data_IF_407695667975
#
_entry.id   IF_407695667975
#
_cell.length_a   1.000
_cell.length_b   1.000
_cell.length_c   1.000
_cell.angle_alpha   90.00
_cell.angle_beta   90.00
_cell.angle_gamma   90.00
#
_symmetry.space_group_name_H-M   'P 1'
#
loop_
_entity.id
_entity.type
_entity.pdbx_description
1 polymer ?
#
# COMPACT_ATOMS: atom_id res chain seq x y z
N UNK A 1 -9.73 39.21 -1.73
CA UNK A 1 -8.56 38.45 -1.93
C UNK A 1 -9.26 37.22 -1.49
N UNK A 2 -9.03 36.14 -2.34
CA UNK A 2 -9.47 34.91 -2.55
C UNK A 2 -8.39 33.62 -2.38
N UNK A 3 -8.83 32.74 -2.02
CA UNK A 3 -7.96 31.57 -2.67
C UNK A 3 -6.49 30.98 -1.90
N UNK A 4 -6.59 29.73 -0.80
CA UNK A 4 -6.91 28.69 -0.82
C UNK A 4 -7.35 27.73 0.46
N UNK A 5 -8.27 27.30 -0.08
CA UNK A 5 -8.83 26.14 1.47
C UNK A 5 -7.92 24.79 0.75
N UNK A 6 -6.61 24.33 1.76
CA UNK A 6 -5.97 22.67 1.28
C UNK A 6 -7.51 22.28 1.98
N UNK A 7 -8.07 21.84 0.91
CA UNK A 7 -9.38 20.62 1.35
C UNK A 7 -8.45 19.13 1.38
N UNK A 8 -8.00 18.88 2.65
CA UNK A 8 -7.77 17.37 3.12
C UNK A 8 -8.40 16.51 1.75
N UNK A 9 -7.74 15.91 0.84
CA UNK A 9 -8.31 14.82 0.31
C UNK A 9 -8.41 13.45 0.91
N UNK A 10 -9.31 13.43 2.04
CA UNK A 10 -9.03 11.99 2.39
C UNK A 10 -9.88 11.13 1.05
N UNK A 11 -8.98 10.65 0.32
CA UNK A 11 -8.98 9.81 -0.87
C UNK A 11 -9.34 7.96 0.25
N UNK A 12 -10.48 8.17 0.35
CA UNK A 12 -11.33 6.91 1.11
C UNK A 12 -11.42 6.08 -0.16
N UNK A 13 -10.52 4.97 -0.56
CA UNK A 13 -10.29 4.20 -1.78
C UNK A 13 -10.50 2.76 -1.24
N UNK A 14 -11.92 2.67 -2.02
CA UNK A 14 -12.49 1.44 -2.13
C UNK A 14 -11.78 0.42 -2.65
N UNK A 15 -11.13 -0.74 -2.17
CA UNK A 15 -10.82 -1.93 -2.44
C UNK A 15 -11.98 -3.58 -2.42
N UNK A 16 -12.92 -3.51 -3.47
CA UNK A 16 -13.56 -4.64 -3.33
C UNK A 16 -14.99 -4.07 -2.49
N UNK A 17 -15.05 -3.12 -1.71
CA UNK A 17 -15.74 -2.73 -0.78
C UNK A 17 -14.92 -2.68 0.43
N UNK A 18 -14.14 -2.60 0.69
CA UNK A 18 -13.14 -2.59 2.06
C UNK A 18 -12.06 -1.61 1.88
N UNK A 19 -12.11 -0.74 3.14
CA UNK A 19 -11.35 0.22 3.46
C UNK A 19 -10.10 -0.40 3.81
N UNK A 20 -8.98 -0.82 3.10
CA UNK A 20 -7.84 -1.56 3.58
C UNK A 20 -6.93 -0.33 3.57
N UNK A 21 -6.72 -0.30 5.20
CA UNK A 21 -4.66 0.68 5.46
C UNK A 21 -4.54 -0.50 5.57
N UNK A 22 -3.37 -0.75 5.31
CA UNK A 22 -2.39 -1.83 5.20
C UNK A 22 -1.81 -1.45 6.82
N UNK A 23 -1.98 -2.07 7.80
CA UNK A 23 -1.60 -1.88 9.22
C UNK A 23 -0.47 -2.63 9.10
N UNK A 24 0.73 -1.49 9.56
CA UNK A 24 2.21 -2.47 10.34
C UNK A 24 2.15 -2.92 11.63
N UNK A 25 2.99 -3.75 12.08
CA UNK A 25 3.16 -4.34 13.43
C UNK A 25 2.96 -3.98 14.62
N UNK A 26 2.79 -2.18 14.86
CA UNK A 26 2.22 -1.71 16.67
C UNK A 26 0.83 -1.62 16.13
N UNK A 27 0.64 -2.57 17.14
CA UNK A 27 -0.54 -2.56 18.05
C UNK A 27 -0.80 -1.15 19.10
N UNK A 28 -1.18 -0.28 18.22
CA UNK A 28 -1.13 0.86 19.47
C UNK A 28 -2.81 0.60 19.80
N UNK A 29 -3.45 1.10 20.96
CA UNK A 29 -5.11 1.00 21.62
C UNK A 29 -5.97 1.42 20.68
N UNK A 30 -6.75 0.66 20.68
CA UNK A 30 -8.50 1.37 20.48
C UNK A 30 -9.32 1.25 21.30
N UNK A 31 -10.41 2.53 20.95
CA UNK A 31 -11.50 1.89 21.72
C UNK A 31 -12.59 1.34 21.04
N UNK A 32 -12.69 -0.10 22.02
CA UNK A 32 -13.04 -1.41 21.54
C UNK A 32 -14.06 -1.79 20.42
N UNK A 33 -13.73 -2.30 19.03
CA UNK A 33 -14.79 -2.53 18.52
C UNK A 33 -15.23 -3.78 19.29
N UNK A 34 -16.24 -4.62 18.95
CA UNK A 34 -16.24 -5.98 18.88
C UNK A 34 -15.83 -6.65 19.10
N UNK A 35 -14.80 -7.42 19.80
CA UNK A 35 -13.54 -8.43 19.67
C UNK A 35 -13.76 -9.48 19.04
N UNK A 36 -15.23 -9.84 18.35
CA UNK A 36 -15.57 -10.39 17.20
C UNK A 36 -15.23 -9.70 15.63
N UNK A 37 -15.16 -8.63 15.35
CA UNK A 37 -14.84 -8.08 14.29
C UNK A 37 -13.55 -7.79 14.40
N UNK A 38 -13.07 -7.79 14.70
CA UNK A 38 -11.42 -7.47 14.90
C UNK A 38 -11.05 -9.12 14.59
N UNK A 39 -11.39 -10.23 15.25
CA UNK A 39 -11.03 -11.24 15.28
C UNK A 39 -11.62 -11.59 13.45
N UNK A 40 -12.68 -11.72 13.06
CA UNK A 40 -13.41 -11.65 11.54
C UNK A 40 -12.15 -11.45 10.58
N UNK A 41 -11.78 -10.14 10.56
CA UNK A 41 -10.70 -9.00 9.93
C UNK A 41 -9.63 -9.68 9.86
N UNK A 42 -8.83 -9.60 11.03
CA UNK A 42 -7.46 -10.42 10.90
C UNK A 42 -7.58 -11.86 10.20
N UNK A 43 -8.57 -12.78 10.47
CA UNK A 43 -8.76 -13.71 9.62
C UNK A 43 -8.59 -14.05 8.07
N UNK A 44 -9.43 -13.07 8.38
CA UNK A 44 -9.66 -12.52 6.59
C UNK A 44 -8.27 -12.27 5.91
N UNK A 45 -7.85 -11.07 6.61
CA UNK A 45 -6.77 -10.49 6.06
C UNK A 45 -5.27 -11.19 5.91
N UNK A 46 -5.36 -11.73 7.29
CA UNK A 46 -3.87 -12.13 7.58
C UNK A 46 -3.84 -13.91 7.87
N UNK A 47 -5.23 -14.51 7.82
CA UNK A 47 -4.97 -16.26 7.59
C UNK A 47 -5.63 -16.59 6.45
N UNK A 48 -6.27 -15.66 5.20
CA UNK A 48 -6.51 -16.09 3.89
C UNK A 48 -7.89 -16.79 3.74
N UNK A 49 -8.64 -16.61 4.94
CA UNK A 49 -9.81 -17.21 4.56
C UNK A 49 -10.89 -16.63 4.56
N UNK A 50 -11.61 -17.23 3.31
CA UNK A 50 -12.87 -17.03 2.48
C UNK A 50 -14.33 -16.59 3.24
N UNK A 51 -14.67 -15.64 2.52
CA UNK A 51 -16.05 -15.70 3.42
C UNK A 51 -16.70 -16.69 3.75
N UNK A 52 -16.42 -17.83 2.70
CA UNK A 52 -17.03 -19.35 2.81
C UNK A 52 -16.47 -19.53 3.80
N UNK A 53 -15.31 -19.76 4.03
CA UNK A 53 -14.64 -20.83 5.35
C UNK A 53 -14.70 -19.87 6.44
N UNK A 54 -15.46 -18.70 6.92
CA UNK A 54 -15.78 -17.91 7.71
C UNK A 54 -17.18 -18.05 7.99
N UNK A 55 -17.87 -18.22 7.27
CA UNK A 55 -19.05 -18.50 6.97
C UNK A 55 -19.50 -20.00 7.94
N UNK A 56 -18.60 -21.18 7.55
CA UNK A 56 -18.57 -22.51 7.72
C UNK A 56 -17.98 -22.54 9.28
N UNK A 57 -17.19 -22.15 9.21
CA UNK A 57 -16.93 -22.17 10.94
C UNK A 57 -17.76 -21.18 12.39
N UNK A 58 -18.16 -20.09 11.90
CA UNK A 58 -19.16 -19.81 12.91
C UNK A 58 -20.41 -19.74 12.51
N UNK A 59 -21.05 -21.07 11.83
CA UNK A 59 -22.46 -21.55 11.33
C UNK A 59 -23.14 -20.50 11.06
N UNK A 60 -22.41 -19.42 10.19
CA UNK A 60 -23.71 -18.27 9.58
C UNK A 60 -23.45 -18.47 8.17
N UNK A 61 -24.13 -17.15 7.71
CA UNK A 61 -24.13 -17.38 6.04
C UNK A 61 -22.82 -16.44 5.24
N UNK A 62 -22.69 -16.47 4.08
CA UNK A 62 -21.70 -16.18 3.74
C UNK A 62 -21.54 -14.10 3.65
N UNK A 63 -22.76 -13.78 3.66
CA UNK A 63 -23.64 -12.53 2.92
C UNK A 63 -22.89 -11.74 5.18
N UNK A 64 -23.67 -12.74 6.37
CA UNK A 64 -23.13 -12.45 7.43
C UNK A 64 -21.52 -12.03 7.96
N UNK A 65 -20.96 -13.00 7.14
CA UNK A 65 -19.05 -12.71 6.84
C UNK A 65 -19.02 -11.40 6.24
N UNK A 66 -19.38 -11.22 5.36
CA UNK A 66 -19.34 -10.31 4.32
C UNK A 66 -18.97 -8.91 5.03
N UNK A 67 -20.85 -8.57 5.86
CA UNK A 67 -21.28 -7.30 6.76
C UNK A 67 -20.08 -7.16 7.71
N UNK A 68 -19.14 -8.24 8.92
CA UNK A 68 -19.16 -8.21 9.82
C UNK A 68 -17.77 -7.61 9.28
N UNK A 69 -16.82 -7.93 8.02
CA UNK A 69 -15.56 -7.75 7.47
C UNK A 69 -15.46 -6.35 7.14
N UNK A 70 -16.87 -5.50 6.14
CA UNK A 70 -17.00 -4.52 5.78
C UNK A 70 -17.15 -3.40 7.28
N UNK A 71 -17.91 -3.82 7.93
CA UNK A 71 -18.28 -2.95 9.12
C UNK A 71 -17.23 -2.66 10.19
N UNK A 72 -15.79 -3.48 9.57
CA UNK A 72 -15.00 -3.19 10.55
C UNK A 72 -13.87 -1.90 10.01
N UNK A 73 -13.75 -0.92 10.95
CA UNK A 73 -13.20 0.40 10.65
C UNK A 73 -11.25 -0.28 11.25
N UNK A 74 -10.51 -0.35 10.04
CA UNK A 74 -9.31 -0.02 10.68
C UNK A 74 -8.65 1.30 11.00
N UNK A 75 -7.97 1.51 12.63
CA UNK A 75 -7.40 2.49 12.50
C UNK A 75 -6.54 3.15 11.29
N UNK A 76 -6.58 4.51 11.34
CA UNK A 76 -5.78 5.57 11.07
C UNK A 76 -4.25 5.13 11.24
N UNK A 77 -3.55 4.92 9.89
CA UNK A 77 -2.00 5.52 10.51
C UNK A 77 -1.16 6.40 11.11
N UNK A 78 -0.94 6.27 12.30
CA UNK A 78 -0.03 7.28 13.23
C UNK A 78 1.22 7.53 12.68
N UNK A 79 1.92 8.73 12.18
CA UNK A 79 3.15 9.00 11.36
C UNK A 79 4.58 9.14 12.41
N UNK A 80 4.78 8.86 12.92
CA UNK A 80 6.50 9.10 13.75
C UNK A 80 7.38 9.33 12.83
N UNK A 81 7.49 10.91 12.27
CA UNK A 81 8.60 11.04 11.49
C UNK A 81 9.95 11.07 11.41
N UNK A 82 10.60 10.67 10.86
CA UNK A 82 12.21 10.15 11.11
C UNK A 82 12.89 10.52 10.20
N UNK A 83 13.96 9.67 10.09
CA UNK A 83 15.00 9.76 8.71
C UNK A 83 14.56 8.51 8.44
N UNK A 84 14.39 8.24 7.00
CA UNK A 84 13.99 6.83 6.42
C UNK A 84 14.51 6.50 5.01
N UNK A 85 14.89 5.28 4.45
CA UNK A 85 15.45 5.04 3.12
C UNK A 85 14.14 4.19 2.91
N UNK A 86 13.45 4.93 1.57
CA UNK A 86 12.51 4.40 1.07
C UNK A 86 12.67 3.34 0.04
N UNK A 87 11.87 2.11 0.56
CA UNK A 87 11.77 0.96 -0.96
C UNK A 87 10.49 1.57 -1.73
N UNK A 88 9.99 2.06 -2.90
CA UNK A 88 8.95 2.28 -3.43
C UNK A 88 8.49 1.05 -4.91
N UNK A 89 7.63 0.34 -4.43
CA UNK A 89 7.62 -0.12 -5.42
C UNK A 89 5.54 -0.23 -5.78
N UNK A 90 4.96 -1.19 -6.82
CA UNK A 90 3.83 -0.90 -7.71
C UNK A 90 3.52 -2.09 -8.15
N UNK A 91 2.39 -2.69 -7.16
CA UNK A 91 2.21 -3.84 -7.64
C UNK A 91 0.55 -3.91 -8.29
N UNK A 92 0.63 -4.31 -9.29
CA UNK A 92 -0.52 -4.50 -10.09
C UNK A 92 -1.42 -6.15 -10.03
N UNK A 93 -2.98 -5.82 -9.86
CA UNK A 93 -3.44 -6.86 -9.50
C UNK A 93 -5.35 -6.99 -10.70
N UNK A 94 -5.36 -7.79 -10.55
CA UNK A 94 -6.54 -8.45 -11.66
C UNK A 94 -6.43 -8.09 -13.25
N UNK A 95 -7.01 -7.45 -14.09
CA UNK A 95 -6.90 -8.02 -15.42
C UNK A 95 -6.45 -6.28 -15.62
N UNK A 96 -5.37 -6.44 -16.67
CA UNK A 96 -5.06 -5.60 -17.48
C UNK A 96 -5.84 -4.21 -17.94
N UNK A 97 -7.08 -4.31 -17.93
CA UNK A 97 -8.30 -3.52 -18.65
C UNK A 97 -8.80 -3.36 -17.46
N UNK A 98 -8.85 -3.68 -16.10
CA UNK A 98 -9.09 -3.16 -14.82
C UNK A 98 -8.48 -1.94 -14.48
N UNK A 99 -7.35 -2.12 -14.62
CA UNK A 99 -6.23 -1.08 -13.97
C UNK A 99 -5.97 -0.33 -12.52
N UNK A 100 -5.56 -1.62 -12.26
CA UNK A 100 -5.57 -2.08 -10.85
C UNK A 100 -4.51 -2.28 -10.31
N UNK A 101 -3.65 -1.13 -9.48
CA UNK A 101 -2.27 -0.99 -9.24
C UNK A 101 -2.76 -0.41 -7.81
N UNK A 102 -1.47 -0.67 -6.73
CA UNK A 102 -1.13 0.10 -5.45
C UNK A 102 0.47 0.67 -6.08
N UNK A 103 0.90 1.36 -5.17
CA UNK A 103 2.38 2.08 -4.78
C UNK A 103 2.44 2.15 -3.79
N UNK A 104 3.26 1.56 -3.07
CA UNK A 104 3.80 1.56 -1.36
C UNK A 104 5.27 2.22 -1.71
N UNK A 105 4.97 2.65 -0.37
CA UNK A 105 6.61 3.34 0.27
C UNK A 105 6.96 2.49 1.69
N UNK A 106 7.80 1.98 1.56
CA UNK A 106 8.20 0.95 2.70
C UNK A 106 9.76 1.82 3.17
N UNK A 107 9.66 2.18 4.20
CA UNK A 107 11.25 2.43 4.97
C UNK A 107 11.68 1.07 5.16
N UNK A 108 12.90 0.76 5.33
CA UNK A 108 13.56 -0.72 4.25
C UNK A 108 14.12 -0.73 6.28
N UNK A 109 14.51 0.24 6.66
CA UNK A 109 15.19 0.10 8.03
C UNK A 109 14.25 -0.02 9.26
N UNK A 110 12.66 0.23 9.57
CA UNK A 110 12.17 0.16 10.23
C UNK A 110 11.15 -1.35 9.67
N UNK A 111 11.30 -1.82 8.46
CA UNK A 111 10.32 -2.35 7.64
C UNK A 111 8.79 -1.92 7.71
N UNK A 112 8.75 -0.87 7.66
CA UNK A 112 7.24 0.04 8.13
C UNK A 112 6.70 0.34 6.73
N UNK A 113 5.43 0.16 6.52
CA UNK A 113 4.70 0.71 5.46
C UNK A 113 4.16 1.99 5.75
N UNK A 114 4.89 3.14 5.05
CA UNK A 114 4.83 4.55 5.42
C UNK A 114 3.36 5.22 4.72
N UNK A 115 3.39 4.85 3.23
CA UNK A 115 2.36 5.32 2.49
C UNK A 115 1.88 4.66 1.60
N UNK A 116 0.79 4.34 0.64
CA UNK A 116 0.28 3.35 -0.27
C UNK A 116 -0.45 4.31 -0.61
N UNK A 117 -1.15 4.11 -1.88
CA UNK A 117 -2.30 4.69 -2.71
C UNK A 117 -2.34 3.72 -4.06
N UNK A 118 -3.77 3.77 -4.03
CA UNK A 118 -4.27 3.24 -5.61
C UNK A 118 -3.63 3.93 -6.70
N UNK A 119 -3.53 3.32 -8.01
CA UNK A 119 -3.49 4.07 -9.24
C UNK A 119 -3.99 2.99 -10.22
N UNK A 120 -4.08 3.54 -11.71
CA UNK A 120 -4.76 3.26 -12.90
C UNK A 120 -3.50 2.76 -13.58
N UNK A 121 -2.75 3.56 -13.24
CA UNK A 121 -1.05 3.01 -13.71
C UNK A 121 -0.13 3.47 -13.04
N UNK A 122 0.99 2.32 -13.41
CA UNK A 122 2.55 3.41 -12.52
C UNK A 122 2.84 4.58 -13.63
N UNK A 123 2.93 6.05 -12.70
CA UNK A 123 3.48 6.97 -13.31
C UNK A 123 4.66 7.43 -12.23
N UNK A 124 5.63 8.46 -12.64
CA UNK A 124 5.82 9.07 -12.28
C UNK A 124 5.64 10.31 -10.98
N UNK A 125 4.36 10.75 -11.60
CA UNK A 125 3.60 11.62 -11.55
C UNK A 125 3.02 11.18 -9.52
N UNK A 126 2.95 9.79 -9.74
CA UNK A 126 2.37 9.54 -7.50
C UNK A 126 3.22 9.47 -7.44
N UNK A 127 4.08 9.29 -7.51
CA UNK A 127 6.00 8.88 -6.52
C UNK A 127 6.26 10.03 -6.11
N UNK A 128 5.93 11.32 -7.09
CA UNK A 128 6.71 12.58 -6.79
C UNK A 128 5.46 13.36 -5.71
N UNK A 129 4.64 12.94 -5.98
CA UNK A 129 3.10 13.31 -5.11
C UNK A 129 3.47 12.99 -3.67
N UNK A 130 3.68 11.59 -3.45
CA UNK A 130 3.45 10.51 -2.10
C UNK A 130 5.02 10.82 -1.91
N UNK A 131 6.09 11.33 -2.28
CA UNK A 131 7.55 11.83 -1.47
C UNK A 131 7.16 13.14 -1.12
N UNK A 132 6.60 14.39 -1.60
CA UNK A 132 6.39 15.47 -0.98
C UNK A 132 5.43 15.50 -0.09
N UNK A 133 4.50 14.32 0.22
CA UNK A 133 3.49 14.02 1.34
C UNK A 133 4.26 13.90 2.09
N UNK A 134 5.27 12.91 2.05
CA UNK A 134 6.10 12.14 3.01
C UNK A 134 6.95 13.44 3.96
N UNK A 135 7.79 14.07 3.38
CA UNK A 135 8.37 15.08 3.34
C UNK A 135 7.32 16.33 4.18
N UNK A 136 6.08 16.23 3.81
CA UNK A 136 4.81 17.69 4.71
C UNK A 136 4.83 17.36 5.57
N UNK A 137 4.73 15.58 5.93
CA UNK A 137 4.85 14.64 7.63
C UNK A 137 5.68 15.27 8.27
N UNK A 138 6.45 15.52 7.83
CA UNK A 138 7.91 15.62 8.61
C UNK A 138 9.42 14.75 8.53
N UNK A 139 9.13 13.89 7.42
CA UNK A 139 10.11 12.91 7.60
C UNK A 139 11.30 13.28 6.72
N UNK A 140 12.47 12.87 6.81
CA UNK A 140 13.26 12.89 6.41
C UNK A 140 13.86 11.97 5.21
N UNK A 141 14.21 12.29 3.94
CA UNK A 141 14.87 10.36 3.24
C UNK A 141 15.89 10.57 2.68
N UNK A 142 16.38 9.53 3.36
CA UNK A 142 18.39 9.25 3.00
C UNK A 142 18.29 9.31 1.37
N UNK A 143 17.99 8.08 1.06
CA UNK A 143 17.76 7.47 -0.17
C UNK A 143 16.03 7.10 -0.67
N UNK A 144 16.31 6.42 -1.71
CA UNK A 144 14.61 6.10 -2.86
C UNK A 144 15.59 5.44 -3.53
N UNK A 145 14.55 3.41 -3.38
CA UNK A 145 15.00 2.23 -4.21
C UNK A 145 13.77 2.07 -4.85
N UNK A 146 13.68 2.21 -6.14
CA UNK A 146 12.56 1.95 -7.13
C UNK A 146 12.68 1.13 -8.23
N UNK A 147 11.86 0.82 -8.83
CA UNK A 147 11.87 0.03 -10.33
C UNK A 147 12.38 0.80 -11.36
N UNK A 148 13.75 0.28 -12.24
CA UNK A 148 14.10 0.55 -13.20
C UNK A 148 12.95 1.19 -14.56
N UNK A 149 11.88 1.47 -13.99
CA UNK A 149 11.24 2.35 -15.05
C UNK A 149 11.70 3.51 -15.26
N UNK A 150 11.90 3.66 -16.94
CA UNK A 150 12.26 4.87 -17.72
C UNK A 150 11.26 6.10 -17.15
N UNK A 151 11.67 7.16 -16.64
CA UNK A 151 10.83 8.17 -16.31
C UNK A 151 10.75 8.28 -14.61
N UNK A 152 10.96 7.12 -14.05
CA UNK A 152 10.55 7.30 -12.49
C UNK A 152 12.03 7.90 -11.89
N UNK A 153 13.38 7.92 -12.36
CA UNK A 153 14.31 8.42 -11.71
C UNK A 153 14.21 9.92 -11.82
N UNK A 154 13.44 10.72 -11.95
CA UNK A 154 13.07 11.82 -12.54
C UNK A 154 12.40 12.89 -10.80
N UNK A 155 12.67 12.03 -9.97
CA UNK A 155 12.16 12.53 -8.61
C UNK A 155 14.14 12.85 -7.83
N UNK A 156 14.51 13.62 -8.27
CA UNK A 156 16.23 14.60 -7.78
C UNK A 156 16.13 14.88 -6.91
N UNK A 157 15.00 14.81 -5.87
CA UNK A 157 15.45 15.09 -4.33
C UNK A 157 16.15 14.56 -3.58
N UNK A 158 16.37 13.22 -3.80
CA UNK A 158 17.49 12.34 -2.52
C UNK A 158 18.26 10.98 -3.74
N UNK A 159 19.31 10.78 -3.60
CA UNK A 159 19.75 9.70 -4.08
C UNK A 159 19.11 8.50 -4.40
N UNK A 160 18.78 8.03 -5.92
CA UNK A 160 17.57 7.50 -6.44
C UNK A 160 18.86 5.79 -6.82
N UNK A 161 18.00 4.72 -6.19
CA UNK A 161 18.98 3.65 -6.84
C UNK A 161 17.70 2.62 -7.40
N UNK A 162 18.11 2.45 -8.14
CA UNK A 162 17.42 1.30 -8.81
C UNK A 162 17.86 -0.31 -8.42
N UNK A 163 16.26 -1.00 -7.60
CA UNK A 163 16.30 -1.60 -7.19
C UNK A 163 17.22 -3.37 -7.85
N UNK A 164 17.85 -3.81 -6.99
CA UNK A 164 18.81 -5.39 -6.87
C UNK A 164 18.32 -6.25 -7.62
N UNK A 165 16.92 -6.78 -7.05
CA UNK A 165 16.02 -7.20 -6.88
C UNK A 165 15.28 -7.21 -8.90
N UNK A 166 15.31 -6.10 -9.31
CA UNK A 166 14.74 -6.07 -10.64
C UNK A 166 15.76 -5.91 -11.44
N UNK A 167 16.89 -5.08 -11.19
CA UNK A 167 18.20 -5.49 -11.93
C UNK A 167 18.83 -6.91 -12.11
N UNK A 168 18.67 -7.48 -11.45
CA UNK A 168 18.81 -9.30 -11.69
C UNK A 168 17.82 -9.70 -12.74
N UNK A 169 16.55 -8.97 -12.94
CA UNK A 169 15.82 -9.83 -13.77
C UNK A 169 16.40 -10.00 -15.30
N UNK A 170 16.75 -8.35 -15.44
CA UNK A 170 17.58 -7.91 -16.85
C UNK A 170 19.03 -9.39 -16.92
N UNK A 171 19.63 -9.91 -16.20
CA UNK A 171 20.41 -11.47 -16.34
C UNK A 171 19.77 -12.79 -17.02
N UNK A 172 18.20 -12.22 -16.55
CA UNK A 172 17.55 -13.60 -16.66
C UNK A 172 17.33 -13.26 -18.54
N UNK A 173 17.54 -12.37 -18.95
CA UNK A 173 16.77 -11.96 -20.49
C UNK A 173 18.09 -12.05 -21.42
N UNK A 174 19.43 -11.58 -20.60
CA UNK A 174 20.45 -12.18 -21.23
C UNK A 174 20.55 -13.48 -21.49
N UNK A 175 20.13 -14.21 -20.55
CA UNK A 175 20.39 -15.78 -20.89
C UNK A 175 19.53 -16.67 -21.37
N UNK A 176 18.09 -15.95 -21.30
CA UNK A 176 17.59 -17.01 -22.01
C UNK A 176 16.05 -15.72 -22.72
N UNK A 177 16.01 -15.00 -23.95
CA UNK A 177 15.39 -14.31 -24.63
C UNK A 177 13.94 -14.50 -24.90
N UNK A 178 13.11 -15.70 -24.74
CA UNK A 178 12.08 -16.02 -25.05
C UNK A 178 10.99 -15.72 -24.11
N UNK A 179 11.11 -15.04 -22.85
CA UNK A 179 10.53 -14.36 -22.20
C UNK A 179 9.89 -13.24 -22.41
N UNK A 180 9.11 -12.54 -22.79
CA UNK A 180 8.99 -11.15 -22.84
C UNK A 180 7.78 -10.99 -22.64
N UNK A 181 7.63 -10.13 -21.19
CA UNK A 181 6.11 -9.40 -20.42
C UNK A 181 5.35 -8.77 -20.82
#
# INVERSE_FOLDING_TARGET
MGLNLLKNMEEKTIYRGINVTIVTKHLVQIERPSKLLEILFYKYVFKHQTYADLALEYGKTKRWAYDQIHSYEVAKKEHNPRAVTLLCDTTFYGKRKDKLATVVFCDTIENEVLLWRHVDSEKSKYYKEMLQQLLSLGYTVNAVTIDGKRGLNTVKVCPIQMCHFHQKIVDRYIVNPRVFC
#
